data_IF_620787929391
#
_entry.id   IF_620787929391
#
_cell.length_a   1.000
_cell.length_b   1.000
_cell.length_c   1.000
_cell.angle_alpha   90.00
_cell.angle_beta   90.00
_cell.angle_gamma   90.00
#
_symmetry.space_group_name_H-M   'P 1'
#
loop_
_entity.id
_entity.type
_entity.pdbx_description
1 polymer ?
#
# COMPACT_ATOMS: atom_id res chain seq x y z
N UNK A 1 16.47 40.76 0.80
CA UNK A 1 15.14 40.42 0.39
C UNK A 1 15.06 39.00 -0.74
N UNK A 2 15.10 38.33 -0.28
CA UNK A 2 16.12 36.91 -0.85
C UNK A 2 14.52 36.24 -0.98
N UNK A 3 14.29 36.50 -2.36
CA UNK A 3 13.05 35.29 -2.99
C UNK A 3 13.24 34.24 -2.56
N UNK A 4 13.03 33.36 -1.72
CA UNK A 4 12.91 32.49 -1.09
C UNK A 4 11.86 31.55 -2.61
N UNK A 5 11.92 31.26 -3.55
CA UNK A 5 11.86 29.98 -4.63
C UNK A 5 12.63 28.95 -4.45
N UNK A 6 11.21 28.50 -3.02
CA UNK A 6 12.15 27.27 -2.69
C UNK A 6 11.69 26.20 -4.01
N UNK A 7 12.64 26.04 -5.28
CA UNK A 7 11.93 24.79 -5.82
C UNK A 7 11.88 23.99 -5.00
N UNK A 8 10.95 23.18 -5.18
CA UNK A 8 10.57 21.86 -4.32
C UNK A 8 11.12 20.79 -5.09
N UNK A 9 12.39 20.66 -5.21
CA UNK A 9 12.70 19.72 -5.69
C UNK A 9 12.39 18.74 -4.75
N UNK A 10 12.26 17.02 -5.28
CA UNK A 10 11.49 16.56 -4.69
C UNK A 10 13.06 15.61 -3.96
N UNK A 11 13.30 16.23 -2.79
CA UNK A 11 14.50 15.61 -2.17
C UNK A 11 13.86 14.51 -1.20
N UNK A 12 14.66 13.64 -0.51
CA UNK A 12 14.13 12.70 0.49
C UNK A 12 14.10 13.51 1.63
N UNK A 13 14.99 14.20 1.82
CA UNK A 13 14.99 15.54 3.18
C UNK A 13 12.92 15.94 3.32
N UNK A 14 13.02 16.80 1.89
CA UNK A 14 11.49 17.45 1.40
C UNK A 14 10.59 16.52 1.97
N UNK A 15 10.59 15.00 1.53
CA UNK A 15 9.97 14.66 1.56
C UNK A 15 9.26 13.82 3.11
N UNK A 16 10.40 13.67 3.52
CA UNK A 16 10.36 13.11 5.06
C UNK A 16 9.72 14.54 6.10
N UNK A 17 10.14 15.65 5.71
CA UNK A 17 9.33 17.03 6.32
C UNK A 17 7.39 16.44 5.40
N UNK A 18 7.31 16.47 4.70
CA UNK A 18 6.11 15.96 3.89
C UNK A 18 5.38 15.16 4.55
N UNK A 19 5.99 13.86 4.88
CA UNK A 19 5.42 12.66 5.69
C UNK A 19 5.19 13.17 7.49
N UNK A 20 6.00 13.75 7.73
CA UNK A 20 5.71 13.43 9.40
C UNK A 20 4.63 14.60 9.25
N UNK A 21 3.99 15.72 8.38
CA UNK A 21 2.97 16.55 8.04
C UNK A 21 1.53 15.30 8.03
N UNK A 22 2.26 14.62 7.44
CA UNK A 22 0.89 13.83 7.18
C UNK A 22 0.75 12.87 8.14
N UNK A 23 1.50 12.19 8.75
CA UNK A 23 0.89 11.82 10.15
C UNK A 23 0.59 12.18 11.18
N UNK A 24 0.90 13.38 10.99
CA UNK A 24 0.02 14.71 12.15
C UNK A 24 -1.33 14.95 12.12
N UNK A 25 -1.51 15.19 10.83
CA UNK A 25 -2.87 15.73 10.17
C UNK A 25 -3.76 14.76 9.52
N UNK A 26 -3.43 13.24 9.03
CA UNK A 26 -3.75 12.43 8.83
C UNK A 26 -3.86 11.35 8.92
N UNK A 27 -3.11 11.34 10.28
CA UNK A 27 -2.79 10.07 11.02
C UNK A 27 -1.71 8.23 9.81
N UNK A 28 -1.57 9.43 8.89
CA UNK A 28 -0.50 8.42 7.91
C UNK A 28 0.95 8.05 9.00
N UNK A 29 0.70 6.65 9.36
CA UNK A 29 1.89 5.80 10.05
C UNK A 29 3.21 6.04 9.35
N UNK A 30 4.41 6.32 9.67
CA UNK A 30 6.22 6.05 9.30
C UNK A 30 6.17 4.59 9.83
N UNK A 31 6.72 3.73 9.18
CA UNK A 31 6.82 2.81 9.41
C UNK A 31 8.23 1.94 8.76
N UNK A 32 8.85 1.38 9.74
CA UNK A 32 10.17 0.85 9.48
C UNK A 32 9.83 -0.95 9.43
N UNK A 33 10.57 -1.94 8.95
CA UNK A 33 10.23 -3.20 8.69
C UNK A 33 9.27 -3.76 9.95
N UNK A 34 10.10 -3.06 11.45
CA UNK A 34 9.40 -3.73 12.48
C UNK A 34 7.83 -3.26 12.85
N UNK A 35 7.69 -1.96 12.18
CA UNK A 35 6.77 -1.27 12.58
C UNK A 35 5.58 -1.60 10.93
N UNK A 36 6.08 -1.64 10.62
CA UNK A 36 5.27 -2.80 9.17
C UNK A 36 4.71 -4.05 9.68
N UNK A 37 5.28 -5.02 10.45
CA UNK A 37 4.88 -6.08 10.83
C UNK A 37 3.71 -6.07 11.27
N UNK A 38 3.83 -5.20 12.54
CA UNK A 38 3.19 -5.07 13.47
C UNK A 38 1.43 -4.13 13.35
N UNK A 39 1.94 -3.34 12.21
CA UNK A 39 0.68 -2.46 11.36
C UNK A 39 0.29 -3.01 10.47
N UNK A 40 0.53 -4.24 9.72
CA UNK A 40 0.06 -5.35 8.84
C UNK A 40 -0.84 -6.23 9.45
N UNK A 41 -0.46 -6.46 11.15
CA UNK A 41 -1.14 -7.60 11.64
C UNK A 41 -1.93 -7.51 12.50
N UNK A 42 -2.39 -6.24 13.11
CA UNK A 42 -3.27 -5.02 13.30
C UNK A 42 -4.94 -5.01 12.24
N UNK A 43 -6.23 -6.07 13.44
CA UNK A 43 -7.17 -6.10 12.66
C UNK A 43 -7.94 -5.02 11.57
N UNK A 44 -8.34 -5.03 10.59
CA UNK A 44 -8.95 -4.03 9.81
C UNK A 44 -8.44 -3.95 8.67
N UNK A 45 -8.97 -3.04 7.36
CA UNK A 45 -8.25 -2.83 6.46
C UNK A 45 -7.36 -1.52 6.72
N UNK A 46 -5.77 -2.30 5.74
CA UNK A 46 -4.68 -0.93 5.75
C UNK A 46 -4.04 -1.11 4.39
N UNK A 47 -4.01 0.03 3.97
CA UNK A 47 -2.77 0.11 2.51
C UNK A 47 -1.59 0.96 2.87
N UNK A 48 -0.48 0.36 2.76
CA UNK A 48 0.85 0.93 2.78
C UNK A 48 1.22 1.21 1.70
N UNK A 49 1.80 2.34 1.61
CA UNK A 49 2.81 3.34 0.28
C UNK A 49 4.03 2.91 0.39
N UNK A 50 4.92 1.62 -0.58
CA UNK A 50 5.93 1.43 -0.44
C UNK A 50 6.69 2.67 -1.55
N UNK A 51 7.48 3.60 -0.91
CA UNK A 51 7.70 4.68 -1.28
C UNK A 51 9.19 4.37 -2.09
N UNK A 52 9.34 5.12 -3.22
CA UNK A 52 10.91 5.27 -3.74
C UNK A 52 11.34 6.88 -3.37
N UNK A 53 12.66 7.04 -3.88
CA UNK A 53 13.36 8.40 -3.72
C UNK A 53 12.79 9.14 -4.11
N UNK A 54 11.92 10.10 -4.25
CA UNK A 54 11.46 11.13 -4.87
C UNK A 54 12.17 12.04 -5.90
N UNK A 55 13.68 11.88 -5.46
CA UNK A 55 14.37 12.53 -6.55
C UNK A 55 14.69 11.46 -7.55
N UNK A 56 14.49 10.32 -7.43
CA UNK A 56 14.69 9.22 -8.52
C UNK A 56 13.55 8.74 -9.66
N UNK A 57 12.35 8.81 -8.38
CA UNK A 57 11.02 8.41 -8.62
C UNK A 57 10.15 9.66 -8.65
N UNK A 58 10.24 10.67 -8.84
CA UNK A 58 9.19 11.86 -8.40
C UNK A 58 7.90 11.38 -8.56
N UNK A 59 6.93 10.69 -9.29
CA UNK A 59 5.81 10.32 -8.66
C UNK A 59 5.74 9.60 -7.11
N UNK A 60 6.61 9.33 -6.70
CA UNK A 60 6.25 8.80 -5.19
C UNK A 60 5.80 9.66 -3.91
N UNK A 61 6.19 11.54 -4.75
CA UNK A 61 5.80 12.46 -4.12
C UNK A 61 4.28 12.52 -4.25
N UNK A 62 3.51 12.33 -5.54
CA UNK A 62 2.35 12.14 -6.05
C UNK A 62 1.56 11.48 -5.44
N UNK A 63 1.83 9.92 -5.34
CA UNK A 63 1.41 9.10 -4.53
C UNK A 63 0.84 8.99 -3.06
N UNK A 64 1.74 9.75 -2.70
CA UNK A 64 1.56 10.13 -1.15
C UNK A 64 0.86 11.16 -0.93
N UNK A 65 0.38 12.19 -1.54
CA UNK A 65 -0.75 12.86 -1.66
C UNK A 65 -1.89 12.48 -1.84
N UNK A 66 -1.67 11.50 -3.21
CA UNK A 66 -3.16 10.87 -3.32
C UNK A 66 -3.60 10.17 -2.23
N UNK A 67 -2.79 9.12 -1.79
CA UNK A 67 -3.03 8.49 -0.33
C UNK A 67 -3.68 8.92 0.82
N UNK A 68 -3.44 10.59 0.87
CA UNK A 68 -3.67 11.21 2.02
C UNK A 68 -5.01 11.84 1.54
N UNK A 69 -5.15 11.92 0.16
CA UNK A 69 -6.92 12.17 -0.57
C UNK A 69 -7.87 10.84 -0.53
N UNK A 70 -7.04 10.17 -0.37
CA UNK A 70 -7.86 8.67 -0.08
C UNK A 70 -8.36 9.05 1.02
N UNK A 71 -7.37 8.80 2.19
CA UNK A 71 -7.95 8.86 3.25
C UNK A 71 -8.82 9.46 3.67
N UNK A 72 -9.15 11.08 3.35
CA UNK A 72 -10.18 11.69 3.46
C UNK A 72 -11.22 11.67 2.76
N UNK A 73 -11.29 11.38 1.68
CA UNK A 73 -12.56 10.45 0.54
C UNK A 73 -13.26 9.40 0.99
N UNK A 74 -12.72 8.77 1.78
CA UNK A 74 -13.15 7.23 1.62
C UNK A 74 -14.39 6.98 2.91
N UNK A 75 -15.30 6.70 2.91
CA UNK A 75 -16.54 6.62 3.91
C UNK A 75 -16.41 5.26 4.86
N UNK A 76 -15.16 4.35 4.63
CA UNK A 76 -14.57 3.86 5.10
C UNK A 76 -13.56 3.45 6.25
N UNK A 77 -13.14 2.66 7.14
CA UNK A 77 -12.00 3.13 7.90
C UNK A 77 -10.91 2.57 7.17
N UNK A 78 -9.83 3.11 6.74
CA UNK A 78 -8.59 2.59 5.84
C UNK A 78 -7.15 3.00 6.97
N UNK A 79 -6.60 1.80 7.28
CA UNK A 79 -5.04 2.34 8.08
C UNK A 79 -4.61 2.69 7.17
N UNK A 80 -3.28 3.71 6.85
CA UNK A 80 -2.61 3.85 6.37
C UNK A 80 -1.28 3.96 6.61
N UNK A 81 -0.11 3.66 5.83
CA UNK A 81 1.03 4.06 6.55
C UNK A 81 2.02 4.23 4.99
N UNK A 82 3.32 4.42 5.09
CA UNK A 82 4.62 4.73 4.46
C UNK A 82 5.70 3.83 4.96
N UNK A 83 6.13 3.11 3.82
CA UNK A 83 7.55 2.86 4.32
C UNK A 83 8.60 3.35 3.43
N UNK A 84 10.03 4.04 4.36
CA UNK A 84 10.68 4.77 3.84
C UNK A 84 11.58 3.81 2.63
N UNK A 85 11.97 4.61 2.03
CA UNK A 85 12.67 4.03 0.87
C UNK A 85 13.54 2.62 1.02
N UNK A 86 14.53 2.70 2.05
CA UNK A 86 15.24 1.88 2.04
C UNK A 86 14.52 -0.06 2.98
N UNK A 87 13.61 0.40 3.43
CA UNK A 87 12.32 -0.42 4.29
C UNK A 87 11.90 -0.97 3.05
N UNK A 88 11.21 -0.02 2.36
CA UNK A 88 10.00 -0.26 1.25
C UNK A 88 11.08 -1.28 0.04
N UNK A 89 12.19 -0.99 0.07
CA UNK A 89 13.10 -1.78 -0.76
C UNK A 89 12.91 -3.50 -0.76
N UNK A 90 13.76 -3.17 0.99
CA UNK A 90 13.95 -4.47 1.77
C UNK A 90 12.41 -5.66 1.51
N UNK A 91 11.59 -4.71 1.62
CA UNK A 91 10.35 -5.69 1.77
C UNK A 91 9.73 -6.02 0.68
N UNK A 92 9.93 -5.17 -0.76
CA UNK A 92 9.05 -5.35 -2.21
C UNK A 92 9.60 -6.69 -2.14
N UNK A 93 10.27 -7.37 -2.67
CA UNK A 93 10.17 -9.02 -3.17
C UNK A 93 9.34 -9.73 -2.51
N UNK A 94 8.79 -8.99 -1.38
CA UNK A 94 7.52 -10.43 -0.45
C UNK A 94 6.24 -10.34 -0.96
N UNK A 95 6.01 -8.69 -1.86
CA UNK A 95 4.36 -8.51 -2.76
C UNK A 95 4.44 -8.13 -4.22
N UNK A 96 5.52 -8.71 -4.76
CA UNK A 96 5.74 -9.11 -6.17
C UNK A 96 5.22 -8.59 -7.18
N UNK A 97 5.53 -6.94 -6.86
CA UNK A 97 5.42 -5.72 -7.73
C UNK A 97 6.55 -5.16 -8.55
N UNK A 98 6.50 -4.82 -10.15
CA UNK A 98 7.64 -4.20 -10.61
C UNK A 98 7.68 -2.80 -10.79
N UNK A 99 6.71 -2.06 -10.54
CA UNK A 99 6.53 -0.55 -10.93
C UNK A 99 6.34 0.05 -9.46
N UNK A 100 7.42 1.26 -9.25
CA UNK A 100 7.01 1.86 -8.11
C UNK A 100 6.88 3.24 -8.28
N UNK A 101 6.02 3.89 -7.55
CA UNK A 101 5.67 3.65 -6.01
C UNK A 101 4.88 2.71 -6.50
N UNK A 102 4.41 2.14 -5.15
CA UNK A 102 3.38 0.90 -4.96
C UNK A 102 2.50 1.21 -3.69
N UNK A 103 1.01 0.85 -3.69
CA UNK A 103 0.38 1.04 -2.68
C UNK A 103 -0.34 -0.44 -2.41
N UNK A 104 0.49 -1.41 -1.46
CA UNK A 104 0.14 -2.59 -0.87
C UNK A 104 -1.29 -2.74 0.05
N UNK A 105 -2.25 -3.22 -0.52
CA UNK A 105 -3.10 -3.38 0.55
C UNK A 105 -3.36 -4.69 1.21
N UNK A 106 -3.89 -4.62 2.69
CA UNK A 106 -3.84 -5.38 3.76
C UNK A 106 -4.85 -5.97 4.40
N UNK A 107 -5.63 -6.74 5.22
CA UNK A 107 -6.49 -7.11 5.76
C UNK A 107 -6.18 -8.08 6.59
N UNK A 108 -6.35 -8.11 8.27
CA UNK A 108 -6.13 -8.73 9.38
C UNK A 108 -4.54 -9.71 9.18
N UNK A 109 -3.60 -9.35 8.64
CA UNK A 109 -2.29 -9.47 8.47
C UNK A 109 -2.37 -10.09 7.02
N UNK A 110 -3.15 -10.56 6.28
CA UNK A 110 -3.46 -10.76 4.98
C UNK A 110 -3.11 -10.16 3.40
N UNK A 111 -2.65 -10.48 3.03
CA UNK A 111 -2.21 -9.59 1.68
C UNK A 111 -3.78 -9.50 0.83
N UNK A 112 -4.16 -8.46 0.37
CA UNK A 112 -5.42 -8.61 -0.33
C UNK A 112 -4.77 -8.26 -1.96
N UNK A 113 -4.04 -6.92 -2.26
CA UNK A 113 -3.45 -6.76 -3.63
C UNK A 113 -2.48 -5.58 -3.42
N UNK A 114 -2.22 -4.99 -4.74
CA UNK A 114 -1.46 -3.89 -4.71
C UNK A 114 -1.76 -3.11 -5.92
N UNK A 115 -1.26 -2.03 -5.93
CA UNK A 115 -1.62 -1.09 -7.10
C UNK A 115 -0.08 -0.52 -7.18
N UNK A 116 -0.24 -0.61 -8.57
CA UNK A 116 1.41 -0.55 -9.01
C UNK A 116 1.43 1.46 -9.55
N UNK A 117 2.09 2.24 -9.28
CA UNK A 117 2.80 3.38 -10.19
C UNK A 117 1.65 4.42 -9.50
N UNK A 118 1.62 5.73 -10.67
CA UNK A 118 0.58 6.68 -10.42
C UNK A 118 -0.23 6.51 -11.96
N UNK A 119 -1.84 6.39 -11.50
CA UNK A 119 -2.23 6.47 -11.94
C UNK A 119 -3.21 7.57 -12.35
N UNK A 120 -4.21 8.04 -13.37
CA UNK A 120 -5.60 8.88 -13.17
C UNK A 120 -6.09 8.45 -12.13
N UNK A 121 -6.47 10.20 -11.46
CA UNK A 121 -7.54 9.76 -10.10
C UNK A 121 -8.54 9.05 -10.61
N UNK A 122 -9.31 8.86 -12.03
CA UNK A 122 -10.75 8.12 -11.36
C UNK A 122 -10.41 6.86 -11.88
N UNK A 123 -8.99 6.43 -12.32
CA UNK A 123 -8.89 4.92 -12.00
C UNK A 123 -8.81 4.72 -10.89
N UNK A 124 -7.62 5.35 -10.15
CA UNK A 124 -7.02 5.18 -8.77
C UNK A 124 -8.34 4.98 -7.71
N UNK A 125 -9.34 5.34 -7.73
CA UNK A 125 -10.32 5.42 -6.51
C UNK A 125 -11.14 4.48 -7.31
N UNK A 126 -11.24 3.75 -8.16
CA UNK A 126 -11.84 2.88 -8.83
C UNK A 126 -11.13 1.32 -8.11
N UNK A 127 -9.99 1.55 -8.70
CA UNK A 127 -8.94 0.36 -8.39
C UNK A 127 -9.10 0.59 -6.94
N UNK A 128 -8.74 1.64 -6.17
CA UNK A 128 -8.64 1.62 -4.27
C UNK A 128 -10.21 0.43 -4.01
N UNK A 129 -11.38 0.94 -4.23
CA UNK A 129 -12.42 0.80 -4.09
C UNK A 129 -12.73 -0.77 -4.37
N UNK A 130 -12.06 -1.41 -5.66
CA UNK A 130 -11.91 -2.73 -6.17
C UNK A 130 -11.04 -3.44 -5.17
N UNK A 131 -10.34 -2.96 -4.31
CA UNK A 131 -8.92 -3.49 -3.47
C UNK A 131 -9.42 -3.78 -2.15
N UNK A 132 -10.41 -3.26 -1.80
CA UNK A 132 -11.12 -2.74 0.04
C UNK A 132 -12.61 -4.01 -0.20
N UNK A 133 -12.37 -4.23 -1.68
CA UNK A 133 -13.62 -5.47 -1.89
C UNK A 133 -13.36 -7.00 -1.94
N UNK A 134 -11.98 -6.74 -2.21
CA UNK A 134 -11.51 -8.41 -2.65
C UNK A 134 -11.46 -9.07 -1.14
N UNK A 135 -10.91 -10.19 -1.12
CA UNK A 135 -10.58 -10.96 0.11
C UNK A 135 -9.21 -11.01 0.01
N UNK A 136 -8.58 -11.43 1.00
CA UNK A 136 -7.44 -11.54 1.63
C UNK A 136 -7.11 -12.73 0.88
N UNK A 137 -5.84 -12.82 0.15
CA UNK A 137 -4.85 -14.30 -1.05
C UNK A 137 -3.47 -14.25 -0.36
N UNK A 138 -2.72 -14.91 -1.57
CA UNK A 138 -1.25 -15.02 -1.15
C UNK A 138 -0.62 -13.94 -1.75
N UNK A 139 0.10 -13.49 -1.48
CA UNK A 139 1.03 -12.35 -2.07
C UNK A 139 1.50 -13.20 -3.44
N UNK A 140 1.94 -12.57 -4.47
CA UNK A 140 2.53 -13.48 -5.46
C UNK A 140 4.40 -13.10 -5.05
N UNK A 141 4.89 -14.13 -4.87
CA UNK A 141 6.12 -14.73 -4.45
C UNK A 141 6.91 -14.86 -5.68
N UNK A 142 7.74 -14.03 -5.79
CA UNK A 142 8.31 -14.57 -7.58
C UNK A 142 9.24 -15.34 -7.62
N UNK A 143 8.80 -16.55 -8.52
CA UNK A 143 9.54 -18.09 -8.68
C UNK A 143 8.52 -19.09 -8.25
N UNK A 144 7.77 -18.89 -7.23
CA UNK A 144 6.32 -19.67 -6.66
C UNK A 144 6.11 -19.99 -7.67
N UNK A 145 5.94 -21.22 -8.72
CA UNK A 145 5.62 -22.20 -9.53
C UNK A 145 4.31 -22.47 -8.47
N UNK A 146 3.09 -21.50 -8.79
CA UNK A 146 1.29 -22.22 -8.39
C UNK A 146 1.84 -23.25 -9.22
N UNK A 147 1.15 -24.52 -8.25
CA UNK A 147 0.04 -25.49 -8.18
C UNK A 147 -1.44 -25.52 -7.86
N UNK A 148 -1.84 -25.34 -8.91
CA UNK A 148 -3.31 -24.81 -8.64
C UNK A 148 -4.09 -26.42 -7.64
N UNK A 149 -4.23 -26.22 -6.56
CA UNK A 149 -5.00 -27.30 -5.61
C UNK A 149 -6.10 -26.86 -6.10
N UNK A 150 -7.06 -27.57 -7.36
CA UNK A 150 -8.85 -27.59 -6.90
C UNK A 150 -9.16 -27.92 -6.18
N UNK A 151 -10.14 -26.24 -5.31
CA UNK A 151 -11.19 -26.70 -4.87
C UNK A 151 -11.50 -27.95 -5.28
N UNK A 152 -11.64 -28.92 -4.82
CA UNK A 152 -13.48 -30.32 -4.81
C UNK A 152 -14.08 -29.73 -3.71
N UNK A 153 -14.92 -28.67 -4.08
CA UNK A 153 -16.43 -27.86 -2.75
C UNK A 153 -17.43 -29.80 -2.87
N UNK A 154 -16.91 -29.87 -1.94
CA UNK A 154 -18.67 -30.30 -1.56
C UNK A 154 -19.79 -31.35 -2.39
N UNK A 155 -20.10 -32.44 -1.82
CA UNK A 155 -22.07 -32.79 -1.41
C UNK A 155 -22.03 -34.34 -1.42
N UNK A 156 -22.54 -34.36 -0.23
CA UNK A 156 -23.83 -35.38 -0.29
C UNK A 156 -24.18 -37.21 -0.30
N UNK A 157 -24.69 -37.66 0.15
CA UNK A 157 -25.45 -38.22 1.10
C UNK A 157 -24.79 -39.21 2.19
N UNK A 158 -25.83 -38.67 3.24
CA UNK A 158 -27.51 -39.25 3.44
C UNK A 158 -27.36 -40.86 4.35
N UNK A 159 -27.37 -40.81 5.45
CA UNK A 159 -28.40 -41.66 6.42
C UNK A 159 -29.74 -41.81 6.24
N UNK A 160 -30.50 -42.72 6.49
CA UNK A 160 -30.55 -44.30 6.83
C UNK A 160 -31.56 -44.78 5.70
N UNK A 161 -32.69 -45.72 6.60
CA UNK A 161 -32.70 -46.15 7.73
C UNK A 161 -31.82 -47.68 8.16
#
# INVERSE_FOLDING_TARGET
MDEVGHSLSPTLEAFAVLLNRFEKLHGLARLDEAGFERFAATLGDSVVLFAEDPAHVPETWDVAVVLVELLTSLDRRLRAGVLEPASARRLAPRYGFGIWPALVFLRDGGYVGVIEGMRNWQEYRREVAAMLDRPVRRAPVPGAAVRAEGVAGTCHRGIPP
#
